data_IF_384637242333
#
_entry.id   IF_384637242333
#
_cell.length_a   1.000
_cell.length_b   1.000
_cell.length_c   1.000
_cell.angle_alpha   90.00
_cell.angle_beta   90.00
_cell.angle_gamma   90.00
#
_symmetry.space_group_name_H-M   'P 1'
#
loop_
_entity.id
_entity.type
_entity.pdbx_description
1 polymer ?
#
# COMPACT_ATOMS: atom_id res chain seq x y z
N UNK A 1 3.88 -19.44 12.22
CA UNK A 1 4.85 -18.82 11.86
C UNK A 1 4.62 -17.68 10.83
N UNK A 2 5.64 -16.68 10.69
CA UNK A 2 5.54 -15.74 10.36
C UNK A 2 4.76 -15.88 8.38
N UNK A 3 3.96 -14.92 7.93
CA UNK A 3 3.72 -15.60 6.74
C UNK A 3 5.00 -14.59 5.94
N UNK A 4 5.66 -14.86 4.53
CA UNK A 4 6.64 -13.88 3.99
C UNK A 4 5.34 -12.49 3.69
N UNK A 5 4.03 -12.45 3.60
CA UNK A 5 3.66 -11.18 3.74
C UNK A 5 3.57 -10.18 4.66
N UNK A 6 3.68 -10.96 5.52
CA UNK A 6 3.89 -9.92 6.72
C UNK A 6 5.27 -9.68 8.13
N UNK A 7 6.28 -10.41 7.61
CA UNK A 7 7.21 -10.00 8.24
C UNK A 7 8.51 -10.45 7.46
N UNK A 8 9.79 -9.38 7.56
CA UNK A 8 11.08 -10.00 6.56
C UNK A 8 11.33 -11.45 7.70
N UNK A 9 11.43 -11.38 8.86
CA UNK A 9 11.96 -12.87 9.79
C UNK A 9 11.66 -14.58 8.61
N UNK A 10 10.52 -14.07 8.10
CA UNK A 10 9.69 -15.04 7.20
C UNK A 10 10.37 -15.54 6.41
N UNK A 11 11.67 -14.42 5.74
CA UNK A 11 12.63 -14.65 4.40
C UNK A 11 13.54 -15.11 4.91
N UNK A 12 14.67 -15.98 4.40
CA UNK A 12 15.90 -16.37 4.16
C UNK A 12 16.81 -15.22 4.19
N UNK A 13 18.04 -15.68 4.96
CA UNK A 13 18.84 -14.30 5.26
C UNK A 13 17.94 -13.13 5.75
N UNK A 14 18.97 -12.06 6.11
CA UNK A 14 19.24 -10.60 6.30
C UNK A 14 18.67 -9.67 5.79
N UNK A 15 17.84 -9.68 4.53
CA UNK A 15 18.02 -8.68 3.49
C UNK A 15 17.64 -7.33 4.19
N UNK A 16 18.14 -6.32 3.41
CA UNK A 16 17.97 -4.69 3.66
C UNK A 16 16.72 -4.90 3.15
N UNK A 17 15.84 -3.73 4.24
CA UNK A 17 14.56 -2.94 3.86
C UNK A 17 14.64 -1.53 2.98
N UNK A 18 14.31 -1.65 1.88
CA UNK A 18 14.47 -0.12 1.54
C UNK A 18 12.70 0.17 1.20
N UNK A 19 12.22 1.56 1.95
CA UNK A 19 11.10 2.00 2.44
C UNK A 19 10.81 2.93 1.28
N UNK A 20 10.13 3.15 0.40
CA UNK A 20 9.79 4.36 -0.35
C UNK A 20 7.84 4.59 -0.16
N UNK A 21 7.95 5.90 0.10
CA UNK A 21 6.23 6.72 0.02
C UNK A 21 5.64 7.46 -0.72
N UNK A 22 4.66 7.80 -0.69
CA UNK A 22 3.81 9.06 -0.91
C UNK A 22 4.25 9.13 -2.38
N UNK A 23 4.15 8.32 -3.45
CA UNK A 23 4.45 8.28 -4.94
C UNK A 23 3.29 9.84 -4.94
N UNK A 24 2.33 9.65 -5.03
CA UNK A 24 1.08 10.85 -5.43
C UNK A 24 1.59 11.12 -6.90
N UNK A 25 0.66 10.05 -7.89
CA UNK A 25 0.91 9.85 -8.91
C UNK A 25 2.61 10.47 -9.55
N UNK A 26 3.34 10.66 -8.76
CA UNK A 26 4.50 11.59 -9.54
C UNK A 26 5.44 10.48 -9.98
N UNK A 27 5.02 9.61 -11.15
CA UNK A 27 5.56 8.46 -11.60
C UNK A 27 7.10 8.72 -11.83
N UNK A 28 7.45 10.00 -12.56
CA UNK A 28 9.08 10.04 -12.94
C UNK A 28 9.38 10.38 -11.43
N UNK A 29 9.36 11.06 -10.35
CA UNK A 29 9.98 11.38 -8.99
C UNK A 29 10.49 9.73 -8.30
N UNK A 30 8.92 9.01 -8.74
CA UNK A 30 9.13 7.86 -7.91
C UNK A 30 9.89 6.54 -8.52
N UNK A 31 10.43 6.57 -10.01
CA UNK A 31 11.62 6.26 -10.72
C UNK A 31 12.86 6.59 -10.76
N UNK A 32 12.70 8.11 -10.33
CA UNK A 32 14.10 8.17 -9.91
C UNK A 32 14.43 8.66 -8.54
N UNK A 33 13.61 8.09 -7.60
CA UNK A 33 14.12 7.48 -6.27
C UNK A 33 14.27 6.07 -5.96
N UNK A 34 13.79 5.57 -6.53
CA UNK A 34 13.90 3.91 -7.09
C UNK A 34 15.54 3.69 -7.88
N UNK A 35 16.25 4.59 -8.33
CA UNK A 35 17.16 4.30 -8.48
C UNK A 35 18.16 5.17 -7.91
N UNK A 36 18.25 5.81 -6.95
CA UNK A 36 18.98 6.68 -6.39
C UNK A 36 20.21 5.50 -5.68
N UNK A 37 19.59 4.44 -5.32
CA UNK A 37 20.82 3.89 -4.64
C UNK A 37 21.88 3.03 -5.91
N UNK A 38 21.53 3.21 -7.08
CA UNK A 38 22.37 3.01 -8.09
C UNK A 38 23.91 3.67 -8.28
N UNK A 39 23.92 5.07 -7.64
CA UNK A 39 25.06 6.21 -7.56
C UNK A 39 25.80 5.64 -6.17
N UNK A 40 25.52 5.16 -5.41
CA UNK A 40 26.67 4.82 -4.48
C UNK A 40 26.80 3.08 -4.34
N UNK A 41 28.26 3.03 -4.51
CA UNK A 41 28.82 1.53 -4.47
C UNK A 41 28.54 0.99 -3.36
N UNK A 42 28.32 0.85 -2.37
CA UNK A 42 28.00 0.53 -1.48
C UNK A 42 26.62 -0.22 -1.22
N UNK A 43 25.85 -0.26 -2.23
CA UNK A 43 24.80 -1.07 -2.31
C UNK A 43 24.38 -1.19 -4.03
N UNK A 44 23.79 -2.72 -3.77
CA UNK A 44 22.89 -2.94 -5.40
C UNK A 44 21.96 -2.15 -5.28
N UNK A 45 21.75 -1.85 -7.22
CA UNK A 45 20.66 -1.25 -7.24
C UNK A 45 18.75 -1.78 -7.20
N UNK A 46 18.38 -1.01 -6.56
CA UNK A 46 17.42 -1.78 -5.93
C UNK A 46 16.02 -2.00 -7.37
N UNK A 47 16.26 -1.78 -8.48
CA UNK A 47 15.68 -1.57 -10.10
C UNK A 47 16.59 -1.45 -10.98
N UNK A 48 16.89 -1.98 -12.03
CA UNK A 48 17.40 -1.13 -13.23
C UNK A 48 16.54 -0.76 -14.29
N UNK A 49 17.01 0.03 -15.11
CA UNK A 49 16.20 0.62 -16.55
C UNK A 49 16.43 -0.57 -17.55
N UNK A 50 15.21 -1.24 -18.09
CA UNK A 50 15.10 -1.82 -19.28
C UNK A 50 15.51 -1.21 -20.72
N UNK A 51 15.66 -1.80 -21.62
CA UNK A 51 15.59 -1.30 -22.82
C UNK A 51 14.31 -1.10 -23.57
N UNK A 52 13.42 -1.42 -22.79
CA UNK A 52 12.02 -1.14 -22.60
C UNK A 52 11.68 0.44 -22.47
N UNK A 53 12.80 1.36 -21.73
CA UNK A 53 12.70 2.15 -20.89
C UNK A 53 11.95 2.09 -19.47
N UNK A 54 11.50 1.03 -19.16
CA UNK A 54 10.76 0.63 -17.62
C UNK A 54 11.84 0.64 -16.77
N UNK A 55 11.35 0.51 -15.21
CA UNK A 55 11.80 -0.37 -14.52
C UNK A 55 12.16 -1.52 -13.96
N UNK A 56 12.91 -2.36 -13.55
CA UNK A 56 12.75 -3.90 -13.87
C UNK A 56 13.46 -4.31 -12.43
N UNK A 57 12.90 -5.23 -11.62
CA UNK A 57 13.86 -6.20 -10.58
C UNK A 57 14.92 -6.13 -10.70
N UNK A 58 16.06 -5.62 -9.84
CA UNK A 58 17.38 -5.65 -10.50
C UNK A 58 18.41 -7.19 -10.21
N UNK A 59 17.09 -8.25 -8.82
CA UNK A 59 18.00 -9.44 -8.88
C UNK A 59 18.53 -9.10 -7.83
N UNK A 60 18.45 -8.14 -6.89
CA UNK A 60 19.04 -7.87 -5.36
C UNK A 60 18.45 -8.89 -4.60
N UNK A 61 18.69 -9.34 -3.30
CA UNK A 61 17.94 -9.56 -1.79
C UNK A 61 17.23 -8.57 -1.33
N UNK A 62 17.17 -7.70 -1.71
CA UNK A 62 16.67 -6.23 -0.49
C UNK A 62 14.56 -6.92 -0.88
N UNK A 63 14.32 -6.53 0.14
CA UNK A 63 13.08 -6.11 0.55
C UNK A 63 12.30 -4.46 0.53
N UNK A 64 11.51 -4.30 -0.93
CA UNK A 64 11.17 -3.17 -1.13
C UNK A 64 9.70 -2.91 -0.57
N UNK A 65 9.45 -1.68 0.25
CA UNK A 65 8.32 -1.59 0.52
C UNK A 65 7.46 -0.23 -0.36
N UNK A 66 6.77 -0.69 -0.33
CA UNK A 66 5.74 0.69 -1.35
C UNK A 66 4.67 1.05 0.04
N UNK A 67 5.25 2.16 1.13
CA UNK A 67 4.36 2.60 2.11
C UNK A 67 3.13 3.43 1.67
N UNK A 68 2.56 3.08 0.54
CA UNK A 68 1.06 3.51 0.54
C UNK A 68 1.15 5.10 -0.44
N UNK A 69 -0.14 5.63 -0.44
CA UNK A 69 -0.23 6.71 -1.02
C UNK A 69 0.36 6.81 -2.30
N UNK A 70 0.22 5.87 -3.33
CA UNK A 70 0.48 5.78 -4.38
C UNK A 70 0.08 6.75 -5.54
N UNK A 71 -1.14 7.17 -5.50
CA UNK A 71 -2.08 7.22 -7.00
C UNK A 71 -2.64 8.76 -6.12
N UNK A 72 -3.46 9.55 -6.54
CA UNK A 72 -3.82 11.07 -6.71
C UNK A 72 -2.54 12.26 -6.67
N UNK A 73 -3.39 13.42 -6.85
CA UNK A 73 -2.38 14.66 -6.96
C UNK A 73 -1.67 14.68 -8.06
N UNK A 74 -0.57 13.72 -8.72
CA UNK A 74 0.28 13.84 -9.88
C UNK A 74 -0.44 13.32 -10.68
N UNK A 75 0.17 13.31 -11.93
CA UNK A 75 -0.41 13.27 -13.58
C UNK A 75 -0.27 11.72 -13.81
N UNK A 76 -0.45 10.98 -13.24
CA UNK A 76 0.08 9.60 -13.41
C UNK A 76 0.32 8.62 -12.51
N UNK A 77 -1.20 8.53 -11.76
CA UNK A 77 -1.50 7.45 -10.75
C UNK A 77 -1.74 5.75 -11.42
N UNK A 78 -2.07 5.81 -12.23
CA UNK A 78 -2.03 4.25 -13.04
C UNK A 78 -0.49 3.72 -13.38
N UNK A 79 0.28 4.74 -13.62
CA UNK A 79 1.60 4.40 -13.85
C UNK A 79 2.08 4.17 -12.87
N UNK A 80 2.18 4.46 -11.62
CA UNK A 80 2.82 4.36 -10.66
C UNK A 80 2.16 3.03 -9.45
N UNK A 81 0.78 2.59 -9.82
CA UNK A 81 0.27 1.53 -9.59
C UNK A 81 0.93 0.38 -10.36
N UNK A 82 1.18 0.35 -11.48
CA UNK A 82 1.48 -0.28 -12.59
C UNK A 82 3.00 -0.76 -12.50
N UNK A 83 3.77 0.25 -11.98
CA UNK A 83 5.36 0.32 -11.54
C UNK A 83 4.99 -0.46 -10.65
N UNK A 84 4.04 -0.70 -9.53
CA UNK A 84 4.60 -1.21 -8.15
C UNK A 84 4.19 -2.77 -8.26
N UNK A 85 3.27 -2.95 -9.35
CA UNK A 85 2.38 -4.07 -9.40
C UNK A 85 3.79 -5.51 -10.46
N UNK A 86 4.45 -4.77 -11.47
CA UNK A 86 5.56 -5.04 -12.40
C UNK A 86 6.33 -5.61 -11.37
N UNK A 87 7.28 -4.62 -10.59
CA UNK A 87 8.01 -4.94 -9.39
C UNK A 87 7.39 -5.98 -8.63
N UNK A 88 6.16 -6.10 -8.13
CA UNK A 88 6.44 -7.63 -7.24
C UNK A 88 5.80 -8.70 -8.03
N UNK A 89 5.73 -8.59 -9.51
CA UNK A 89 5.59 -9.78 -10.20
C UNK A 89 6.99 -10.16 -10.90
N UNK A 90 8.22 -9.37 -11.03
CA UNK A 90 9.51 -9.84 -10.98
C UNK A 90 9.75 -10.34 -10.38
N UNK A 91 10.01 -9.60 -8.98
CA UNK A 91 10.47 -10.32 -8.04
C UNK A 91 10.35 -11.48 -7.69
N UNK A 92 11.31 -11.95 -6.47
CA UNK A 92 10.91 -13.30 -5.63
C UNK A 92 10.05 -13.03 -5.05
N UNK A 93 8.88 -14.10 -4.49
CA UNK A 93 7.73 -14.06 -3.89
C UNK A 93 8.22 -13.16 -2.94
N UNK A 94 7.50 -12.39 -2.41
CA UNK A 94 7.86 -11.41 -0.84
C UNK A 94 8.98 -10.30 -0.72
N UNK A 95 9.51 -10.37 -1.77
CA UNK A 95 10.59 -9.49 -2.17
C UNK A 95 10.05 -7.54 -2.18
N UNK A 96 8.58 -7.85 -2.91
CA UNK A 96 7.93 -6.36 -2.47
C UNK A 96 6.94 -6.32 -2.14
N UNK A 97 6.69 -4.89 -1.02
CA UNK A 97 5.21 -4.63 -0.44
C UNK A 97 4.96 -3.66 -1.06
N UNK A 98 3.06 -3.79 -1.16
CA UNK A 98 2.71 -2.72 -1.64
C UNK A 98 1.53 -2.44 -0.19
N UNK A 99 1.55 -1.64 0.25
CA UNK A 99 0.67 -1.11 1.44
C UNK A 99 -0.02 0.08 0.79
N UNK A 100 -1.38 -0.26 1.70
CA UNK A 100 -2.78 0.54 1.40
C UNK A 100 -2.55 2.32 1.78
N UNK A 101 -1.72 2.74 0.89
CA UNK A 101 -2.44 4.31 1.98
C UNK A 101 -3.78 4.65 2.11
N UNK A 102 -3.80 6.14 2.46
CA UNK A 102 -4.95 7.06 2.96
C UNK A 102 -6.18 6.99 1.60
N UNK A 103 -5.05 7.45 0.57
CA UNK A 103 -5.40 7.58 -0.88
C UNK A 103 -6.02 6.40 -1.35
N UNK A 104 -5.40 5.48 -1.56
CA UNK A 104 -6.11 3.93 -1.90
C UNK A 104 -7.32 3.76 -1.30
N UNK A 105 -7.22 3.97 0.18
CA UNK A 105 -8.50 3.65 0.63
C UNK A 105 -9.96 4.75 0.40
N UNK A 106 -9.62 5.85 -0.20
CA UNK A 106 -10.79 6.22 -1.42
C UNK A 106 -11.09 5.50 -2.35
N UNK A 107 -10.28 4.80 -2.94
CA UNK A 107 -10.64 4.04 -3.97
C UNK A 107 -11.40 2.88 -3.29
N UNK A 108 -10.78 2.29 -2.19
CA UNK A 108 -11.66 1.09 -1.62
C UNK A 108 -13.15 1.68 -1.40
N UNK A 109 -13.55 2.53 -1.25
CA UNK A 109 -14.58 3.52 -0.74
C UNK A 109 -15.10 4.26 -1.64
N UNK A 110 -15.12 4.20 -2.79
CA UNK A 110 -15.07 5.42 -3.79
C UNK A 110 -16.58 5.87 -4.23
N UNK A 111 -17.94 5.16 -3.43
CA UNK A 111 -19.02 5.47 -3.48
C UNK A 111 -19.51 6.39 -2.11
N UNK A 112 -18.25 6.48 -0.99
CA UNK A 112 -18.69 7.28 0.01
C UNK A 112 -17.69 8.24 -0.20
N UNK A 113 -16.51 8.33 -1.33
CA UNK A 113 -15.60 9.23 -1.11
C UNK A 113 -16.28 10.30 -1.64
N UNK A 114 -15.99 11.97 -1.17
CA UNK A 114 -16.47 13.08 -1.91
C UNK A 114 -15.57 13.03 -3.32
N UNK A 115 -16.31 13.75 -4.41
CA UNK A 115 -15.40 14.19 -5.53
C UNK A 115 -14.74 15.11 -5.12
N UNK A 116 -13.55 14.79 -5.37
CA UNK A 116 -12.24 15.49 -5.29
C UNK A 116 -11.74 15.70 -6.63
N UNK A 117 -11.89 15.46 -7.75
CA UNK A 117 -11.17 15.52 -9.10
C UNK A 117 -10.16 14.80 -9.30
N UNK A 118 -9.83 13.91 -7.94
CA UNK A 118 -8.55 12.63 -8.47
C UNK A 118 -8.62 11.64 -8.41
N UNK A 119 -7.80 10.86 -8.74
CA UNK A 119 -7.68 9.33 -9.37
C UNK A 119 -8.72 8.34 -8.88
N UNK A 120 -8.53 8.61 -7.36
CA UNK A 120 -9.40 7.66 -6.88
C UNK A 120 -10.73 8.05 -7.01
N UNK A 121 -11.34 8.57 -6.46
CA UNK A 121 -12.84 9.69 -7.05
C UNK A 121 -13.50 9.19 -8.50
N UNK A 122 -12.47 9.10 -9.44
CA UNK A 122 -12.95 8.91 -11.07
C UNK A 122 -12.21 7.84 -11.49
N UNK A 123 -11.47 6.66 -10.78
CA UNK A 123 -10.79 5.50 -11.30
C UNK A 123 -12.28 4.43 -11.86
N UNK A 124 -11.49 4.26 -13.20
CA UNK A 124 -13.02 3.18 -13.88
C UNK A 124 -13.44 1.77 -13.04
N UNK A 125 -14.58 1.35 -13.24
CA UNK A 125 -14.90 0.68 -12.13
C UNK A 125 -13.82 -1.34 -12.01
N UNK A 126 -13.38 -1.19 -13.55
CA UNK A 126 -12.74 -2.18 -13.74
C UNK A 126 -11.37 -2.23 -13.13
N UNK A 127 -10.93 -1.44 -12.88
CA UNK A 127 -9.28 -0.33 -12.47
C UNK A 127 -9.60 -0.62 -10.79
N UNK A 128 -10.93 -0.01 -9.97
CA UNK A 128 -10.85 -0.49 -9.10
C UNK A 128 -11.28 -1.94 -8.50
N UNK A 129 -12.17 -2.71 -9.51
CA UNK A 129 -12.33 -3.93 -9.38
C UNK A 129 -10.76 -4.90 -9.36
N UNK A 130 -9.90 -4.52 -9.91
CA UNK A 130 -8.88 -5.25 -10.40
C UNK A 130 -7.41 -5.31 -9.41
N UNK A 131 -8.15 -3.59 -8.80
CA UNK A 131 -6.91 -3.61 -7.01
C UNK A 131 -7.48 -4.01 -5.93
N UNK A 132 -8.91 -4.24 -6.25
CA UNK A 132 -9.63 -5.31 -5.01
C UNK A 132 -9.29 -6.65 -4.81
N UNK A 133 -9.17 -6.95 -5.99
CA UNK A 133 -8.79 -8.37 -6.40
C UNK A 133 -6.95 -8.65 -5.51
N UNK A 134 -6.40 -7.55 -6.18
CA UNK A 134 -5.13 -8.13 -5.30
C UNK A 134 -5.09 -7.64 -3.64
N UNK A 135 -6.00 -6.66 -3.43
CA UNK A 135 -6.26 -7.09 -2.29
C UNK A 135 -6.75 -8.63 -1.51
N UNK A 136 -7.62 -9.22 -2.52
CA UNK A 136 -7.94 -10.33 -1.82
C UNK A 136 -6.96 -11.42 -1.99
N UNK A 137 -6.20 -11.01 -2.88
CA UNK A 137 -5.36 -12.51 -2.94
C UNK A 137 -3.76 -11.53 -2.60
N UNK A 138 -3.64 -10.95 -1.25
CA UNK A 138 -3.14 -10.55 -0.70
C UNK A 138 -1.58 -9.68 -1.11
N UNK A 139 -1.95 -9.35 -2.52
CA UNK A 139 -0.50 -8.56 -2.91
C UNK A 139 -0.23 -7.09 -2.45
N UNK A 140 -1.87 -6.56 -1.97
CA UNK A 140 -1.76 -5.59 -0.98
C UNK A 140 -2.29 -5.44 0.33
N UNK A 141 -0.98 -4.78 1.38
CA UNK A 141 -1.70 -5.33 2.58
C UNK A 141 -1.43 -3.96 3.32
N UNK A 142 -1.89 -4.02 4.99
CA UNK A 142 -2.10 -2.63 5.59
C UNK A 142 -0.28 -2.37 6.26
N UNK A 143 0.39 -3.46 6.25
CA UNK A 143 1.75 -3.56 6.99
C UNK A 143 3.02 -4.71 6.85
N UNK A 144 3.48 -3.95 7.57
CA UNK A 144 4.93 -5.21 7.29
C UNK A 144 6.02 -5.14 8.16
N UNK A 145 6.29 -6.20 9.33
CA UNK A 145 7.03 -6.61 10.21
C UNK A 145 8.67 -6.49 9.22
N UNK A 146 9.29 -5.24 9.53
CA UNK A 146 10.79 -5.59 9.39
C UNK A 146 11.84 -6.20 10.91
N UNK A 147 12.69 -5.62 11.04
CA UNK A 147 13.35 -5.80 12.14
C UNK A 147 13.13 -5.02 12.90
N UNK A 148 13.51 -3.83 13.41
CA UNK A 148 12.97 -3.10 14.77
C UNK A 148 12.12 -2.22 14.47
N UNK A 149 11.65 -2.14 13.27
CA UNK A 149 10.80 -1.44 12.81
C UNK A 149 9.26 -2.00 12.08
N UNK A 150 8.15 -1.64 12.09
CA UNK A 150 7.07 -2.05 11.58
C UNK A 150 6.51 -1.06 10.96
N UNK A 151 6.45 -1.33 9.16
CA UNK A 151 6.01 -0.57 8.13
C UNK A 151 4.70 -0.32 8.23
N UNK A 152 4.12 0.67 8.41
CA UNK A 152 2.69 0.76 7.78
C UNK A 152 2.59 2.22 7.20
N UNK A 153 1.72 2.70 6.37
CA UNK A 153 0.90 4.19 5.68
C UNK A 153 1.43 5.58 7.02
N UNK A 154 0.51 5.33 7.65
CA UNK A 154 0.57 6.78 8.83
C UNK A 154 0.93 5.80 10.47
N UNK A 155 1.17 4.26 10.55
CA UNK A 155 1.61 4.27 11.98
C UNK A 155 0.43 3.66 12.78
N UNK A 156 0.59 3.86 13.88
CA UNK A 156 -0.71 3.59 15.44
C UNK A 156 -0.02 3.73 16.79
N UNK A 157 -0.70 4.57 17.44
CA UNK A 157 -0.40 4.48 19.03
C UNK A 157 0.37 3.67 19.73
N UNK A 158 -0.63 2.26 19.67
CA UNK A 158 -0.50 1.02 20.49
C UNK A 158 0.33 0.15 19.81
N UNK A 159 0.78 0.77 18.28
CA UNK A 159 1.90 -0.59 17.63
C UNK A 159 0.62 -0.92 16.44
N UNK A 160 0.79 -2.25 15.56
CA UNK A 160 0.27 -2.65 14.22
C UNK A 160 0.22 -4.02 14.67
N UNK A 161 -0.61 -4.75 15.28
CA UNK A 161 -0.63 -6.64 14.47
C UNK A 161 -0.55 -6.58 13.28
N UNK A 162 0.16 -6.87 13.04
CA UNK A 162 0.76 -6.98 11.28
C UNK A 162 -0.13 -7.81 11.00
N UNK A 163 -0.04 -9.31 11.13
CA UNK A 163 -1.25 -10.53 10.70
C UNK A 163 -2.69 -10.13 10.91
N UNK A 164 -2.77 -9.81 11.70
CA UNK A 164 -4.51 -9.40 11.81
C UNK A 164 -4.62 -8.37 10.92
N UNK A 165 -4.01 -7.27 10.79
CA UNK A 165 -4.46 -5.95 9.75
C UNK A 165 -4.79 -6.88 8.64
N UNK A 166 -3.65 -7.32 7.95
CA UNK A 166 -3.51 -8.15 6.74
C UNK A 166 -4.37 -9.46 6.57
N UNK A 167 -4.65 -9.83 7.06
CA UNK A 167 -5.66 -11.05 7.45
C UNK A 167 -7.02 -9.82 7.18
N UNK A 168 -7.28 -9.22 7.98
CA UNK A 168 -8.49 -8.36 7.98
C UNK A 168 -8.66 -7.70 6.78
N UNK A 169 -7.90 -7.12 6.21
CA UNK A 169 -7.69 -6.22 5.29
C UNK A 169 -8.30 -7.66 3.91
N UNK A 170 -7.36 -8.58 3.37
CA UNK A 170 -7.38 -9.64 2.86
C UNK A 170 -9.19 -9.88 2.67
N UNK A 171 -9.82 -9.93 4.08
CA UNK A 171 -11.63 -10.16 3.75
C UNK A 171 -12.15 -9.16 3.44
N UNK A 172 -11.58 -7.92 3.71
CA UNK A 172 -12.65 -7.00 2.99
C UNK A 172 -12.30 -6.16 2.04
N UNK A 173 -11.70 -6.94 1.10
CA UNK A 173 -10.91 -6.78 -0.15
C UNK A 173 -11.87 -7.95 -1.26
N UNK A 174 -11.97 -9.28 -0.26
CA UNK A 174 -13.34 -9.76 -0.81
C UNK A 174 -14.51 -9.57 -0.86
N UNK A 175 -14.89 -8.62 0.55
CA UNK A 175 -16.51 -8.34 0.60
C UNK A 175 -16.56 -7.60 -0.83
N UNK A 176 -15.55 -6.18 -0.72
CA UNK A 176 -15.90 -5.52 -1.81
C UNK A 176 -15.62 -5.29 -3.35
N UNK A 177 -15.13 -6.58 -3.38
CA UNK A 177 -14.94 -7.45 -4.94
C UNK A 177 -16.02 -8.27 -4.95
N UNK A 178 -16.70 -8.82 -4.36
CA UNK A 178 -18.18 -9.29 -4.40
C UNK A 178 -18.91 -8.43 -4.38
N UNK A 179 -18.67 -7.19 -3.89
CA UNK A 179 -20.11 -5.97 -4.00
C UNK A 179 -20.02 -5.18 -5.57
N UNK A 180 -18.76 -5.11 -5.94
CA UNK A 180 -18.34 -4.27 -6.94
C UNK A 180 -18.85 -5.59 -8.35
N UNK A 181 -18.91 -6.74 -8.02
CA UNK A 181 -19.42 -7.48 -9.03
C UNK A 181 -20.74 -7.94 -9.09
N UNK A 182 -21.77 -7.01 -8.10
CA UNK A 182 -22.74 -7.20 -7.56
C UNK A 182 -23.30 -5.47 -7.05
N UNK A 183 -24.34 -5.37 -5.81
CA UNK A 183 -24.80 -4.76 -5.48
C UNK A 183 -23.18 -3.86 -4.85
N UNK A 184 -22.81 -2.62 -5.32
CA UNK A 184 -21.45 -1.65 -4.92
C UNK A 184 -22.35 -0.61 -4.81
N UNK A 185 -23.30 -0.50 -3.61
CA UNK A 185 -24.14 0.64 -3.44
C UNK A 185 -23.54 1.57 -2.11
N UNK A 186 -23.13 2.67 -2.09
CA UNK A 186 -22.84 3.29 -0.80
C UNK A 186 -23.22 2.90 0.48
N UNK A 187 -24.59 2.34 0.67
CA UNK A 187 -25.18 1.75 1.60
C UNK A 187 -24.45 0.42 2.35
N UNK A 188 -24.07 0.03 1.43
CA UNK A 188 -23.29 -1.40 1.52
C UNK A 188 -21.24 -1.13 1.92
N UNK A 189 -20.69 -0.27 0.72
CA UNK A 189 -19.73 -0.26 1.59
C UNK A 189 -19.59 0.80 2.54
N UNK A 190 -20.46 1.59 3.60
CA UNK A 190 -20.58 1.79 4.55
C UNK A 190 -20.19 1.06 5.61
N UNK A 191 -21.36 -0.21 5.30
CA UNK A 191 -21.70 -1.31 6.16
C UNK A 191 -20.55 -1.91 6.35
N UNK A 192 -19.50 -2.00 5.19
CA UNK A 192 -17.77 -2.48 5.26
C UNK A 192 -16.88 -1.60 6.16
N UNK A 193 -16.88 -0.41 6.21
CA UNK A 193 -16.10 0.49 6.47
C UNK A 193 -16.14 0.58 7.80
N UNK A 194 -17.38 0.49 8.66
CA UNK A 194 -17.87 0.41 9.74
C UNK A 194 -17.58 -0.84 10.66
N UNK A 195 -17.63 -2.01 9.89
CA UNK A 195 -17.22 -2.94 10.44
C UNK A 195 -15.56 -3.34 10.88
N UNK A 196 -14.75 -2.12 10.11
CA UNK A 196 -13.32 -2.86 10.10
C UNK A 196 -12.76 -1.29 10.80
N UNK A 197 -13.13 -0.65 12.31
CA UNK A 197 -12.83 0.30 12.60
C UNK A 197 -11.28 0.18 12.63
N UNK A 198 -10.63 -0.06 13.19
CA UNK A 198 -9.23 -1.01 13.18
C UNK A 198 -8.45 -0.74 11.82
N UNK A 199 -8.71 -0.85 10.83
CA UNK A 199 -8.68 -0.31 9.53
C UNK A 199 -8.67 1.13 9.19
N UNK A 200 -9.73 0.97 9.04
CA UNK A 200 -10.65 2.48 8.29
C UNK A 200 -10.84 3.34 9.48
N UNK A 201 -10.89 3.71 10.95
CA UNK A 201 -11.23 4.45 11.83
C UNK A 201 -10.61 5.34 11.77
N UNK A 202 -11.33 6.77 12.09
CA UNK A 202 -10.38 8.14 12.41
C UNK A 202 -10.31 8.52 13.73
N UNK A 203 -9.61 9.02 13.62
CA UNK A 203 -9.15 9.59 15.23
C UNK A 203 -10.27 10.59 15.75
N UNK A 204 -10.09 11.88 16.73
CA UNK A 204 -11.07 12.79 17.21
C UNK A 204 -9.59 13.74 17.83
N UNK A 205 -9.91 15.14 17.94
CA UNK A 205 -11.51 15.81 17.25
C UNK A 205 -11.41 15.90 15.70
N UNK A 206 -9.50 15.40 15.50
CA UNK A 206 -10.16 15.37 13.85
C UNK A 206 -9.27 14.08 13.61
N UNK A 207 -9.82 13.49 11.93
CA UNK A 207 -10.05 12.52 11.49
C UNK A 207 -8.56 11.96 11.53
N UNK A 208 -7.35 12.59 11.87
CA UNK A 208 -5.63 12.13 11.69
C UNK A 208 -5.07 12.20 13.59
N UNK A 209 -6.55 12.23 14.67
CA UNK A 209 -5.95 12.56 15.55
C UNK A 209 -6.11 11.50 16.57
N UNK A 210 -5.96 11.32 17.92
CA UNK A 210 -6.00 10.16 18.64
C UNK A 210 -6.83 8.80 18.30
N UNK A 211 -6.73 7.78 17.95
CA UNK A 211 -7.65 6.64 17.93
C UNK A 211 -7.74 6.19 16.30
N UNK A 212 -7.04 7.49 15.69
CA UNK A 212 -7.26 7.03 14.11
C UNK A 212 -6.09 5.48 13.78
N UNK A 213 -6.90 5.09 12.86
CA UNK A 213 -6.13 3.54 12.38
C UNK A 213 -5.06 4.07 11.50
N UNK A 214 -4.17 3.09 11.24
CA UNK A 214 -3.31 2.97 10.53
C UNK A 214 -3.17 3.49 9.24
N UNK A 215 -4.20 3.88 8.80
CA UNK A 215 -4.18 5.15 7.57
C UNK A 215 -4.15 6.18 7.79
N UNK A 216 -4.26 6.83 8.75
CA UNK A 216 -4.82 8.02 8.74
C UNK A 216 -4.01 9.24 10.25
N UNK A 217 -3.34 7.95 10.84
CA UNK A 217 -3.20 9.22 11.98
C UNK A 217 -2.09 9.93 12.03
N UNK A 218 -2.00 11.43 12.25
CA UNK A 218 -0.91 11.72 12.14
C UNK A 218 0.76 12.02 13.54
N UNK A 219 1.51 12.61 12.50
CA UNK A 219 3.07 11.88 13.55
C UNK A 219 2.75 12.49 14.84
N UNK A 220 2.27 13.88 14.81
CA UNK A 220 1.95 14.45 16.17
C UNK A 220 1.23 13.37 17.48
N UNK A 221 0.99 12.07 17.07
CA UNK A 221 0.16 10.82 17.66
C UNK A 221 0.91 9.70 17.93
N UNK A 222 1.95 9.43 17.73
CA UNK A 222 2.88 8.87 17.18
C UNK A 222 3.63 8.32 18.59
N UNK A 223 4.11 7.53 18.91
CA UNK A 223 4.77 7.09 20.26
C UNK A 223 5.94 7.70 19.89
N UNK A 224 6.92 8.78 21.13
CA UNK A 224 8.23 9.01 20.82
C UNK A 224 9.46 8.17 20.77
#
# INVERSE_FOLDING_TARGET
MARRRDAVRALDGTPPVVSISDLHGYRADAERALLALRDHSDYDPVVTRGDDGALHWAGNDYVLVFNGDLVDRGPDSPGCVDLAGRLQDEAPPGRVRYHLGNHEGYLLFQRLAADTGWYCSSAPAATRRAFLARIATEDVTMAYEGYTFTYSHAGSETGVDVTRVNDRLATVGAELLALADGDDGPHRQRAVLEAYPDLFGVGQPHRKGPGASPLWLSFDCLPA
#
